data_IF_042710100480
#
_entry.id   IF_042710100480
#
_cell.length_a   1.000
_cell.length_b   1.000
_cell.length_c   1.000
_cell.angle_alpha   90.00
_cell.angle_beta   90.00
_cell.angle_gamma   90.00
#
_symmetry.space_group_name_H-M   'P 1'
#
loop_
_entity.id
_entity.type
_entity.pdbx_description
1 polymer ?
#
# COMPACT_ATOMS: atom_id res chain seq x y z
N UNK A 1 -27.77 3.44 -10.75
CA UNK A 1 -26.26 2.84 -9.82
C UNK A 1 -26.99 1.83 -8.86
N UNK A 2 -26.44 1.30 -8.08
CA UNK A 2 -26.59 0.42 -7.04
C UNK A 2 -26.88 1.06 -5.80
N UNK A 3 -28.07 0.83 -5.67
CA UNK A 3 -28.68 1.63 -4.52
C UNK A 3 -28.99 0.37 -3.74
N UNK A 4 -27.64 0.04 -3.18
CA UNK A 4 -28.28 -1.18 -2.03
C UNK A 4 -26.62 -0.62 -0.81
N UNK A 5 -26.76 -0.39 0.49
CA UNK A 5 -26.50 -0.11 1.43
C UNK A 5 -24.64 -1.22 1.43
N UNK A 6 -25.59 -2.52 0.97
CA UNK A 6 -24.34 -3.41 0.79
C UNK A 6 -25.04 -4.16 -0.05
N UNK A 7 -23.54 -4.34 -1.30
CA UNK A 7 -23.91 -5.36 -2.58
C UNK A 7 -22.68 -5.85 -2.67
N UNK A 8 -23.22 -6.97 -3.75
CA UNK A 8 -22.04 -8.14 -3.71
C UNK A 8 -22.07 -8.61 -5.46
N UNK A 9 -20.84 -8.84 -6.17
CA UNK A 9 -20.63 -9.16 -7.15
C UNK A 9 -19.47 -10.09 -7.29
N UNK A 10 -19.77 -11.07 -8.16
CA UNK A 10 -18.87 -12.49 -7.72
C UNK A 10 -17.81 -12.53 -9.17
N UNK A 11 -16.57 -12.62 -8.94
CA UNK A 11 -15.91 -12.71 -10.57
C UNK A 11 -14.67 -13.94 -10.17
N UNK A 12 -14.70 -14.51 -11.43
CA UNK A 12 -13.84 -15.91 -11.60
C UNK A 12 -14.37 -16.63 -10.23
N UNK A 13 -15.31 -17.03 -9.52
CA UNK A 13 -15.87 -17.88 -7.89
C UNK A 13 -15.38 -16.88 -7.01
N UNK A 14 -14.73 -15.05 -6.70
CA UNK A 14 -14.84 -14.73 -5.70
C UNK A 14 -15.74 -13.55 -5.71
N UNK A 15 -16.24 -13.90 -4.12
CA UNK A 15 -17.29 -13.18 -4.32
C UNK A 15 -16.78 -11.83 -3.08
N UNK A 16 -17.07 -10.50 -3.93
CA UNK A 16 -16.62 -9.59 -3.35
C UNK A 16 -18.15 -8.55 -2.38
N UNK A 17 -17.61 -8.63 -1.51
CA UNK A 17 -19.07 -7.59 -0.73
C UNK A 17 -18.36 -6.12 -0.60
N UNK A 18 -19.27 -4.68 -1.13
CA UNK A 18 -19.08 -3.89 -0.92
C UNK A 18 -19.93 -3.03 -0.10
N UNK A 19 -19.70 -2.36 0.69
CA UNK A 19 -19.99 -1.68 1.82
C UNK A 19 -19.77 -0.08 1.45
N UNK A 20 -21.54 0.29 0.98
CA UNK A 20 -21.65 1.35 0.73
C UNK A 20 -22.51 2.44 1.55
N UNK A 21 -21.83 2.44 2.73
CA UNK A 21 -23.20 2.64 4.16
C UNK A 21 -21.88 3.01 5.37
N UNK A 22 -21.45 4.41 5.78
CA UNK A 22 -20.71 4.88 6.80
C UNK A 22 -21.11 3.34 8.21
N UNK A 23 -21.90 3.78 8.58
CA UNK A 23 -22.87 2.95 9.89
C UNK A 23 -22.11 1.58 9.29
N UNK A 24 -22.60 0.62 8.02
CA UNK A 24 -22.40 -0.33 8.36
C UNK A 24 -21.26 -0.70 8.22
N UNK A 25 -20.40 0.05 7.69
CA UNK A 25 -18.65 -0.18 7.66
C UNK A 25 -18.41 -0.27 8.71
N UNK A 26 -18.68 0.80 9.85
CA UNK A 26 -18.03 1.07 11.16
C UNK A 26 -18.75 -0.33 11.81
N UNK A 27 -19.78 -0.39 12.05
CA UNK A 27 -19.90 -1.54 12.44
C UNK A 27 -19.82 -2.99 12.21
N UNK A 28 -19.37 -3.24 11.17
CA UNK A 28 -18.52 -4.37 10.64
C UNK A 28 -16.87 -4.26 10.56
N UNK A 29 -16.31 -3.32 10.55
CA UNK A 29 -14.85 -2.80 10.28
C UNK A 29 -14.05 -2.92 11.22
N UNK A 30 -15.05 -1.77 12.06
CA UNK A 30 -14.46 -1.00 13.61
C UNK A 30 -14.87 -2.12 14.52
N UNK A 31 -16.72 -2.40 15.18
CA UNK A 31 -17.13 -2.67 16.29
C UNK A 31 -16.96 -4.17 16.31
N UNK A 32 -16.61 -4.93 15.26
CA UNK A 32 -16.55 -6.60 14.71
C UNK A 32 -15.31 -6.46 14.25
N UNK A 33 -14.14 -6.06 14.56
CA UNK A 33 -12.95 -5.34 14.08
C UNK A 33 -12.44 -7.04 13.60
N UNK A 34 -12.14 -8.02 14.39
CA UNK A 34 -11.78 -9.30 14.87
C UNK A 34 -12.19 -10.23 13.54
N UNK A 35 -13.89 -10.27 13.21
CA UNK A 35 -13.92 -10.74 12.37
C UNK A 35 -13.74 -10.79 10.97
N UNK A 36 -13.27 -9.40 10.47
CA UNK A 36 -13.38 -8.92 9.25
C UNK A 36 -11.85 -8.23 9.04
N UNK A 37 -11.32 -8.38 9.89
CA UNK A 37 -9.11 -7.76 9.95
C UNK A 37 -8.59 -8.44 8.98
N UNK A 38 -8.90 -9.61 8.50
CA UNK A 38 -8.21 -10.35 7.96
C UNK A 38 -7.89 -9.37 6.25
N UNK A 39 -7.24 -10.80 5.46
CA UNK A 39 -6.09 -10.12 4.35
C UNK A 39 -6.93 -11.16 3.28
N UNK A 40 -7.55 -10.88 1.90
CA UNK A 40 -7.33 -11.63 1.13
C UNK A 40 -6.00 -12.17 0.33
N UNK A 41 -6.01 -13.35 -0.13
CA UNK A 41 -4.24 -14.10 -0.17
C UNK A 41 -4.60 -13.25 -1.97
N UNK A 42 -4.22 -12.71 -2.22
CA UNK A 42 -3.35 -12.29 -3.32
C UNK A 42 -2.40 -13.19 -4.03
N UNK A 43 -2.22 -13.41 -4.82
CA UNK A 43 -1.56 -14.72 -5.02
C UNK A 43 0.10 -13.55 -6.32
N UNK A 44 -0.55 -12.55 -6.87
CA UNK A 44 0.22 -12.08 -7.29
C UNK A 44 1.15 -10.81 -6.34
N UNK A 45 0.61 -10.74 -4.99
CA UNK A 45 1.23 -10.21 -4.32
C UNK A 45 1.96 -11.23 -3.17
N UNK A 46 1.54 -12.03 -2.92
CA UNK A 46 1.94 -12.82 -1.82
C UNK A 46 2.83 -14.34 -2.05
N UNK A 47 2.71 -14.61 -3.33
CA UNK A 47 3.81 -15.53 -4.06
C UNK A 47 5.06 -15.26 -3.90
N UNK A 48 5.88 -16.28 -3.66
CA UNK A 48 7.71 -15.61 -3.61
C UNK A 48 8.21 -15.92 -4.96
N UNK A 49 6.94 -16.06 -5.88
CA UNK A 49 7.76 -16.33 -7.52
C UNK A 49 7.62 -15.26 -8.44
N UNK A 50 6.72 -14.88 -7.50
CA UNK A 50 6.04 -13.42 -7.76
C UNK A 50 6.78 -11.74 -7.49
N UNK A 51 5.27 -11.15 -6.68
CA UNK A 51 5.96 -9.58 -6.03
C UNK A 51 6.61 -10.36 -4.29
N UNK A 52 6.51 -11.20 -4.04
CA UNK A 52 7.08 -11.79 -2.77
C UNK A 52 6.59 -10.56 -1.33
N UNK A 53 5.68 -10.25 -1.01
CA UNK A 53 5.08 -9.21 -0.47
C UNK A 53 4.05 -9.16 0.49
N UNK A 54 4.18 -10.45 0.60
CA UNK A 54 2.85 -11.62 1.42
C UNK A 54 3.44 -11.11 3.24
N UNK A 55 4.37 -11.14 3.51
CA UNK A 55 5.02 -10.67 4.48
C UNK A 55 5.01 -9.37 5.42
N UNK A 56 4.48 -8.04 4.31
CA UNK A 56 4.21 -7.02 4.42
C UNK A 56 3.32 -6.79 5.77
N UNK A 57 2.93 -5.70 6.55
CA UNK A 57 2.15 -5.74 7.25
C UNK A 57 0.77 -5.48 6.83
N UNK A 58 1.09 -4.72 5.85
CA UNK A 58 -0.53 -4.17 4.76
C UNK A 58 -1.39 -5.66 4.38
N UNK A 59 -0.47 -6.68 3.88
CA UNK A 59 -0.83 -7.74 3.26
C UNK A 59 -1.26 -9.38 4.21
N UNK A 60 -0.86 -9.28 5.43
CA UNK A 60 -0.04 -10.14 6.48
C UNK A 60 -1.34 -10.20 6.99
N UNK A 61 -2.16 -12.08 7.20
CA UNK A 61 -2.80 -11.66 7.52
C UNK A 61 -3.20 -12.14 8.81
N UNK A 62 -4.62 -11.32 9.49
CA UNK A 62 -4.63 -11.33 10.88
C UNK A 62 -4.84 -12.59 12.10
N UNK A 63 -3.71 -12.47 12.51
CA UNK A 63 -2.95 -13.07 14.18
C UNK A 63 -2.05 -12.62 14.38
N UNK A 64 -1.35 -13.44 15.21
CA UNK A 64 -0.20 -13.57 16.41
C UNK A 64 0.98 -12.44 15.51
N UNK A 65 0.79 -12.93 14.43
CA UNK A 65 2.11 -12.01 14.10
C UNK A 65 2.05 -10.70 13.17
N UNK A 66 0.89 -10.44 12.97
CA UNK A 66 0.47 -9.45 12.52
C UNK A 66 0.23 -8.42 13.67
N UNK A 67 -0.97 -9.15 14.63
CA UNK A 67 -0.34 -8.40 16.15
C UNK A 67 0.47 -7.56 16.84
N UNK A 68 1.69 -8.64 16.63
CA UNK A 68 3.09 -8.70 17.01
C UNK A 68 3.34 -7.31 16.02
N UNK A 69 3.56 -7.37 14.90
CA UNK A 69 3.86 -6.16 13.95
C UNK A 69 3.53 -5.12 14.46
N UNK A 70 2.06 -5.24 14.00
CA UNK A 70 1.60 -3.64 14.75
C UNK A 70 1.80 -3.12 16.20
N UNK A 71 2.13 -4.10 16.93
CA UNK A 71 2.29 -3.55 18.04
C UNK A 71 4.42 -2.97 18.45
N UNK A 72 4.76 -2.79 17.33
CA UNK A 72 5.78 -3.29 17.36
C UNK A 72 6.61 -1.43 16.78
N UNK A 73 5.55 -1.41 15.33
CA UNK A 73 5.38 -0.29 14.66
C UNK A 73 4.61 1.09 15.88
N UNK A 74 3.44 0.47 16.12
CA UNK A 74 3.12 1.20 17.30
C UNK A 74 3.64 2.33 18.10
N UNK A 75 4.74 1.34 18.83
CA UNK A 75 5.30 1.80 20.13
C UNK A 75 6.59 3.03 19.63
N UNK A 76 6.61 2.93 18.18
CA UNK A 76 7.95 3.82 17.58
C UNK A 76 6.88 4.95 16.74
N UNK A 77 6.01 4.56 16.17
CA UNK A 77 4.97 5.92 15.56
C UNK A 77 3.88 6.37 16.66
N UNK A 78 3.70 5.99 17.70
CA UNK A 78 2.73 6.69 18.13
C UNK A 78 2.99 7.85 18.72
N UNK A 79 2.23 8.82 18.91
CA UNK A 79 2.64 10.72 19.61
C UNK A 79 3.17 11.52 19.86
N UNK A 80 3.22 10.67 21.18
CA UNK A 80 4.26 10.60 22.54
C UNK A 80 6.19 10.08 22.01
N UNK A 81 6.13 8.88 21.12
CA UNK A 81 7.08 8.57 20.88
C UNK A 81 7.65 9.45 19.51
N UNK A 82 7.36 9.85 18.38
CA UNK A 82 7.32 9.88 16.88
C UNK A 82 7.65 11.75 17.53
N UNK A 83 7.58 11.91 18.56
CA UNK A 83 8.22 13.86 18.95
C UNK A 83 9.68 13.98 18.63
N UNK A 84 10.53 13.08 18.63
CA UNK A 84 11.86 13.07 18.37
C UNK A 84 12.29 13.52 16.29
N UNK A 85 11.12 13.29 15.87
CA UNK A 85 11.32 13.50 14.14
C UNK A 85 10.80 15.34 14.00
N UNK A 86 9.70 15.89 15.16
CA UNK A 86 9.41 17.06 15.02
C UNK A 86 10.24 17.66 14.24
N UNK A 87 11.20 18.13 14.97
CA UNK A 87 12.45 19.03 14.22
C UNK A 87 12.80 18.39 12.94
N UNK A 88 12.83 17.30 12.40
CA UNK A 88 12.84 16.75 10.69
C UNK A 88 11.63 17.21 10.43
N UNK A 89 10.36 16.98 10.94
CA UNK A 89 9.12 17.21 9.75
C UNK A 89 9.12 18.61 9.84
N UNK A 90 9.57 19.79 10.65
CA UNK A 90 9.53 20.88 11.18
C UNK A 90 10.36 21.54 9.67
N UNK A 91 11.86 20.66 9.36
CA UNK A 91 12.99 21.20 8.10
C UNK A 91 12.63 20.92 7.11
N UNK A 92 11.51 19.91 7.16
CA UNK A 92 11.21 19.18 5.00
C UNK A 92 9.94 19.92 5.28
N UNK A 93 9.25 20.00 5.98
CA UNK A 93 8.39 21.38 5.48
C UNK A 93 8.48 22.88 5.07
N UNK A 94 9.20 23.69 6.11
CA UNK A 94 10.42 24.53 5.16
C UNK A 94 10.88 24.62 4.36
N UNK A 95 11.40 23.39 4.01
CA UNK A 95 12.08 23.44 3.02
C UNK A 95 11.45 23.43 1.24
N UNK A 96 9.58 22.36 1.71
CA UNK A 96 8.78 22.06 0.98
C UNK A 96 7.99 23.68 0.66
N UNK A 97 8.08 24.71 1.42
CA UNK A 97 7.24 25.66 1.03
C UNK A 97 8.39 26.73 0.27
N UNK A 98 9.57 26.19 0.70
CA UNK A 98 10.81 27.40 -0.26
C UNK A 98 10.64 26.74 -1.81
N UNK A 99 10.32 25.41 -2.03
CA UNK A 99 10.09 24.98 -3.63
C UNK A 99 9.39 25.06 -4.12
N UNK A 100 8.21 25.56 -3.31
CA UNK A 100 6.57 25.54 -3.84
C UNK A 100 6.66 27.48 -4.31
N UNK A 101 7.15 27.77 -3.29
CA UNK A 101 7.24 29.41 -3.56
C UNK A 101 7.99 29.57 -4.38
N UNK A 102 9.49 28.86 -4.93
CA UNK A 102 9.81 28.91 -6.09
C UNK A 102 9.82 28.55 -7.16
N UNK A 103 8.82 27.32 -7.70
CA UNK A 103 7.99 26.57 -8.50
C UNK A 103 6.64 25.87 -7.84
N UNK A 104 5.30 26.84 -8.14
CA UNK A 104 4.50 25.96 -7.37
C UNK A 104 3.96 24.93 -7.94
N UNK A 105 3.85 24.28 -9.54
CA UNK A 105 3.55 23.35 -10.03
C UNK A 105 5.16 22.82 -10.14
N UNK A 106 4.74 21.23 -10.20
CA UNK A 106 3.56 20.05 -9.63
C UNK A 106 4.09 20.04 -7.99
N UNK A 107 3.03 20.53 -7.85
CA UNK A 107 2.49 20.30 -6.10
C UNK A 107 2.37 19.12 -5.72
N UNK A 108 1.78 18.52 -6.35
CA UNK A 108 1.57 16.61 -6.26
C UNK A 108 2.94 16.29 -5.83
N UNK A 109 4.34 16.31 -7.05
CA UNK A 109 5.56 16.37 -6.82
C UNK A 109 6.31 16.12 -5.82
N UNK A 110 6.37 17.73 -5.50
CA UNK A 110 6.45 18.16 -4.24
C UNK A 110 6.45 17.68 -3.10
N UNK A 111 4.88 17.70 -2.87
CA UNK A 111 4.14 16.98 -1.66
C UNK A 111 5.01 15.59 -1.72
N UNK A 112 4.91 14.15 -2.49
CA UNK A 112 5.39 13.08 -2.46
C UNK A 112 6.60 13.42 -2.03
N UNK A 113 7.87 14.28 -2.59
CA UNK A 113 8.96 13.95 -1.96
C UNK A 113 9.67 14.38 -1.15
N UNK A 114 8.47 15.15 -0.32
CA UNK A 114 8.75 15.53 1.12
C UNK A 114 8.24 14.68 1.81
N UNK A 115 7.07 13.93 1.94
CA UNK A 115 7.07 12.54 2.60
C UNK A 115 7.58 11.75 2.53
N UNK A 116 8.50 11.48 1.09
CA UNK A 116 9.43 10.06 1.69
C UNK A 116 10.64 10.69 1.58
N UNK A 117 11.45 11.91 2.00
CA UNK A 117 12.11 12.15 2.85
C UNK A 117 12.08 11.90 4.16
N UNK A 118 11.19 12.42 4.38
CA UNK A 118 10.57 12.18 6.26
C UNK A 118 10.51 11.20 6.61
N UNK A 119 10.13 9.91 5.83
CA UNK A 119 9.93 8.24 6.25
C UNK A 119 11.26 7.94 6.01
N UNK A 120 12.06 8.18 4.73
CA UNK A 120 13.81 7.83 4.64
C UNK A 120 14.45 7.91 5.34
N UNK A 121 14.23 9.57 6.11
CA UNK A 121 15.46 9.96 7.28
C UNK A 121 14.89 9.47 8.66
N UNK A 122 13.43 9.38 8.92
CA UNK A 122 12.99 8.85 9.83
C UNK A 122 13.17 7.59 10.53
N UNK A 123 13.00 6.43 9.37
CA UNK A 123 13.28 4.95 9.38
C UNK A 123 14.36 4.50 9.40
N UNK A 124 15.53 5.48 8.30
CA UNK A 124 16.16 5.22 7.39
C UNK A 124 17.72 5.66 8.35
N UNK A 125 17.72 7.15 8.74
CA UNK A 125 18.49 7.59 8.89
C UNK A 125 18.75 8.72 7.60
N UNK A 126 18.24 7.92 6.34
CA UNK A 126 18.48 8.99 5.29
C UNK A 126 18.38 10.03 4.92
N UNK A 127 19.54 10.58 4.60
CA UNK A 127 19.26 12.60 3.63
C UNK A 127 18.78 12.54 2.36
N UNK A 128 17.58 12.77 1.98
CA UNK A 128 17.63 12.83 0.22
C UNK A 128 18.60 14.01 0.37
N UNK A 129 19.07 13.73 -0.95
CA UNK A 129 19.47 14.77 -1.68
C UNK A 129 19.12 16.07 -2.92
N UNK A 130 17.98 15.34 -3.89
CA UNK A 130 17.76 16.11 -4.80
C UNK A 130 16.53 15.66 -5.21
N UNK A 131 15.54 15.80 -6.08
CA UNK A 131 14.18 15.09 -6.33
C UNK A 131 14.76 13.90 -7.31
N UNK A 132 15.67 13.68 -7.88
CA UNK A 132 16.23 12.39 -8.33
C UNK A 132 16.98 11.50 -7.67
N UNK A 133 17.00 11.73 -6.45
CA UNK A 133 17.19 10.89 -5.24
C UNK A 133 16.49 8.85 -5.41
N UNK A 134 17.46 8.53 -6.17
CA UNK A 134 16.82 6.86 -6.58
C UNK A 134 15.68 6.24 -5.53
N UNK A 135 15.93 6.74 -4.09
CA UNK A 135 15.08 5.78 -2.89
C UNK A 135 13.61 6.44 -3.32
N UNK A 136 13.65 7.82 -3.04
CA UNK A 136 12.50 8.51 -4.04
C UNK A 136 11.78 7.86 -4.70
N UNK A 137 12.30 7.76 -5.78
CA UNK A 137 12.05 7.52 -7.19
C UNK A 137 11.61 6.16 -7.36
N UNK A 138 12.67 4.95 -6.64
CA UNK A 138 11.89 3.48 -6.18
C UNK A 138 10.93 3.16 -5.99
N UNK A 139 11.05 4.42 -4.55
CA UNK A 139 9.77 3.88 -3.75
C UNK A 139 8.38 4.04 -3.96
N UNK A 140 8.22 5.38 -4.72
CA UNK A 140 7.06 5.50 -5.68
C UNK A 140 6.33 4.55 -6.60
N UNK A 141 7.58 4.23 -7.59
CA UNK A 141 7.51 2.97 -8.61
C UNK A 141 6.69 2.02 -7.56
N UNK A 142 7.82 1.26 -6.61
CA UNK A 142 7.07 0.00 -5.86
C UNK A 142 6.09 0.25 -5.25
N UNK A 143 5.69 1.63 -4.94
CA UNK A 143 4.06 1.72 -4.27
C UNK A 143 3.17 1.94 -5.68
N UNK A 144 3.29 2.24 -6.56
CA UNK A 144 2.74 2.27 -7.81
C UNK A 144 1.88 0.75 -7.81
N UNK A 145 3.35 0.04 -8.69
CA UNK A 145 3.34 -1.50 -8.59
C UNK A 145 2.40 -1.94 -7.55
N UNK A 146 2.45 -1.87 -6.70
CA UNK A 146 1.51 -2.62 -5.56
C UNK A 146 0.39 -1.93 -5.52
N UNK A 147 -0.04 -0.95 -5.91
CA UNK A 147 -1.46 -0.25 -5.73
C UNK A 147 -1.74 -1.06 -7.22
N UNK A 148 -1.33 -1.41 -7.69
CA UNK A 148 -1.94 -2.23 -9.46
C UNK A 148 -2.18 -3.67 -8.87
N UNK A 149 -1.04 -3.99 -8.04
CA UNK A 149 -1.36 -5.68 -7.70
C UNK A 149 -2.46 -5.66 -6.71
N UNK A 150 -2.33 -4.90 -5.97
CA UNK A 150 -3.83 -4.95 -4.97
C UNK A 150 -5.15 -4.71 -5.40
N UNK A 151 -5.51 -4.43 -6.90
CA UNK A 151 -6.75 -4.34 -7.41
C UNK A 151 -7.41 -5.97 -7.29
N UNK A 152 -8.10 -6.49 -6.46
CA UNK A 152 -9.23 -7.51 -7.12
C UNK A 152 -9.16 -7.19 -8.56
N UNK A 153 -8.98 -8.88 -9.41
CA UNK A 153 -8.60 -8.52 -10.53
C UNK A 153 -7.83 -8.56 -11.76
N UNK A 154 -7.06 -7.69 -11.53
CA UNK A 154 -6.31 -6.69 -12.42
C UNK A 154 -4.70 -8.23 -12.70
N UNK A 155 -5.09 -9.26 -12.08
CA UNK A 155 -3.79 -10.11 -12.36
C UNK A 155 -4.74 -11.84 -12.37
N UNK A 156 -4.31 -12.19 -13.69
CA UNK A 156 -5.32 -13.82 -13.56
C UNK A 156 -4.80 -14.46 -13.00
N UNK A 157 -3.32 -14.48 -12.70
CA UNK A 157 -2.48 -15.44 -11.67
C UNK A 157 -3.15 -15.29 -10.01
N UNK A 158 -3.87 -14.28 -10.03
CA UNK A 158 -4.81 -14.55 -8.90
C UNK A 158 -6.25 -15.50 -8.58
N UNK A 159 -6.73 -15.57 -9.62
CA UNK A 159 -7.94 -16.77 -9.87
C UNK A 159 -7.16 -18.27 -10.74
N UNK A 160 -5.77 -18.11 -11.08
CA UNK A 160 -5.81 -19.20 -12.33
C UNK A 160 -4.05 -19.48 -11.64
N UNK A 161 -3.97 -20.45 -10.18
CA UNK A 161 -2.93 -20.23 -9.63
C UNK A 161 -1.41 -20.85 -10.53
N UNK A 162 -1.86 -21.30 -11.52
CA UNK A 162 -0.41 -21.96 -12.85
C UNK A 162 0.10 -21.56 -13.33
N UNK A 163 -0.76 -20.02 -13.16
CA UNK A 163 -0.07 -19.50 -14.43
C UNK A 163 1.51 -18.69 -13.83
N UNK A 164 1.67 -18.64 -12.78
CA UNK A 164 3.07 -18.24 -12.29
C UNK A 164 4.07 -18.93 -12.72
N UNK A 165 3.77 -20.29 -13.41
CA UNK A 165 4.95 -21.09 -13.82
C UNK A 165 4.97 -20.74 -15.27
N UNK A 166 4.77 -20.12 -15.93
CA UNK A 166 4.11 -19.47 -17.67
C UNK A 166 5.36 -18.93 -18.01
N UNK A 167 6.45 -18.95 -19.10
CA UNK A 167 7.76 -18.07 -18.71
C UNK A 167 7.31 -16.97 -19.89
N UNK A 168 7.79 -16.13 -19.65
CA UNK A 168 8.01 -14.96 -20.19
C UNK A 168 7.88 -14.83 -21.92
N UNK A 169 8.33 -15.66 -22.58
CA UNK A 169 8.35 -15.96 -23.91
C UNK A 169 7.14 -16.73 -24.48
N UNK A 170 6.32 -16.98 -23.59
CA UNK A 170 4.91 -17.72 -24.13
C UNK A 170 3.93 -16.73 -24.58
N UNK A 171 3.57 -17.04 -25.77
CA UNK A 171 1.98 -16.06 -26.36
C UNK A 171 0.99 -15.66 -25.16
N UNK A 172 0.90 -14.59 -24.76
CA UNK A 172 0.24 -14.26 -23.62
C UNK A 172 0.74 -14.64 -22.33
N UNK A 173 1.95 -14.39 -22.08
CA UNK A 173 2.46 -14.57 -21.11
C UNK A 173 2.42 -12.91 -20.44
N UNK A 174 2.04 -12.15 -21.11
CA UNK A 174 1.55 -10.64 -20.81
C UNK A 174 0.40 -10.67 -19.57
N UNK A 175 -0.22 -11.70 -20.04
CA UNK A 175 -1.56 -11.98 -19.12
C UNK A 175 -0.86 -11.88 -17.15
N UNK A 176 0.40 -12.21 -16.73
CA UNK A 176 0.87 -12.03 -15.81
C UNK A 176 1.18 -10.76 -15.43
N UNK A 177 1.28 -8.86 -16.48
CA UNK A 177 1.13 -8.55 -16.50
C UNK A 177 -0.36 -7.72 -16.67
N UNK A 178 -0.65 -6.25 -16.56
CA UNK A 178 -2.07 -5.83 -16.33
C UNK A 178 -3.19 -6.42 -17.03
N UNK A 179 -4.44 -6.84 -16.66
CA UNK A 179 -5.75 -6.47 -17.57
C UNK A 179 -5.68 -5.13 -17.94
#
# INVERSE_FOLDING_TARGET
MLNGDIISLTVLGQTIVILNSVNIATDLLDRRSINYSDRPYLRVICDSRLFDWGNNIVMLPYGPWWKKQRRIMHEVLKPSANTRNFALFEREAHALLKRLAASPEPFEKEFRRTVAAEILSSVYGYTVKDTYDPLVRDSATLVENFTVAAIPGNFLVNFIPWLKYVPEWFPGAHLKERV
#
